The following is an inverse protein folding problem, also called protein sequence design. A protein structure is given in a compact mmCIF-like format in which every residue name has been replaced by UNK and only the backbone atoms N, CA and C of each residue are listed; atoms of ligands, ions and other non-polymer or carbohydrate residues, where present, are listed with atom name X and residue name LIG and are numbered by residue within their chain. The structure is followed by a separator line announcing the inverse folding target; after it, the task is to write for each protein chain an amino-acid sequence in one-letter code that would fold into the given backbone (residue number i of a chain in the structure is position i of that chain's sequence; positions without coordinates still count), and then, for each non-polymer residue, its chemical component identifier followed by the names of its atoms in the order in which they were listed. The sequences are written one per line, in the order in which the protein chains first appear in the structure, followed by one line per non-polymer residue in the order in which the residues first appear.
data_IF_762698400299
#
_entry.id   IF_762698400299
#
_cell.length_a   1.000
_cell.length_b   1.000
_cell.length_c   1.000
_cell.angle_alpha   90.00
_cell.angle_beta   90.00
_cell.angle_gamma   90.00
#
_symmetry.space_group_name_H-M   'P 1'
#
loop_
_entity.id
_entity.type
_entity.pdbx_description
1 polymer ?
#
# COMPACT_ATOMS: atom_id res chain seq x y z
N UNK A 1 -15.13 35.10 5.64
CA UNK A 1 -14.41 33.98 6.43
C UNK A 1 -14.98 32.27 5.92
N UNK A 2 -15.05 31.24 5.25
CA UNK A 2 -15.33 30.19 4.67
C UNK A 2 -14.62 29.28 5.85
N UNK A 3 -15.37 28.57 6.51
CA UNK A 3 -15.23 27.62 7.55
C UNK A 3 -14.55 26.98 6.62
N UNK A 4 -13.31 26.58 6.91
CA UNK A 4 -12.29 25.62 6.42
C UNK A 4 -13.50 23.69 7.29
N UNK A 5 -13.89 22.87 6.57
CA UNK A 5 -14.20 21.90 6.79
C UNK A 5 -13.18 21.21 7.76
N UNK A 6 -13.75 20.43 9.21
CA UNK A 6 -12.79 19.97 9.84
C UNK A 6 -12.28 18.74 9.26
N UNK A 7 -12.74 18.03 8.33
CA UNK A 7 -12.20 16.80 7.54
C UNK A 7 -10.48 17.47 6.71
N UNK A 8 -11.18 18.82 6.30
CA UNK A 8 -9.73 19.17 5.49
C UNK A 8 -8.36 19.68 5.85
N UNK A 9 -8.46 19.75 7.67
CA UNK A 9 -7.25 19.57 8.04
C UNK A 9 -6.38 18.64 8.29
N UNK A 10 -7.04 17.25 8.28
CA UNK A 10 -6.20 15.70 8.63
C UNK A 10 -5.46 15.16 7.72
N UNK A 11 -4.08 14.72 8.00
CA UNK A 11 -3.44 14.51 6.87
C UNK A 11 -4.16 12.85 6.89
N UNK A 12 -4.21 12.53 5.15
CA UNK A 12 -4.68 11.36 4.52
C UNK A 12 -3.32 10.37 4.46
N UNK A 13 -3.40 9.32 4.66
CA UNK A 13 -2.54 8.45 4.64
C UNK A 13 -3.33 7.19 4.12
N UNK A 14 -2.90 6.68 3.04
CA UNK A 14 -3.14 5.52 2.25
C UNK A 14 -1.90 4.33 2.13
N UNK A 15 -2.72 3.55 2.60
CA UNK A 15 -1.95 2.12 2.97
C UNK A 15 -2.41 1.44 1.38
N UNK A 16 -1.53 1.09 0.78
CA UNK A 16 -0.77 0.56 -0.46
C UNK A 16 -0.44 -1.24 -0.20
N UNK A 17 -1.26 -1.76 -0.67
CA UNK A 17 -0.54 -3.22 -0.82
C UNK A 17 -1.55 -4.30 -1.07
N UNK A 18 -0.96 -5.56 -0.48
CA UNK A 18 -1.43 -6.71 -1.18
C UNK A 18 -2.54 -7.38 -0.03
N UNK A 19 -2.83 -8.74 -0.65
CA UNK A 19 -3.98 -9.58 0.47
C UNK A 19 -4.00 -9.62 1.88
N UNK A 20 -2.59 -9.11 2.58
CA UNK A 20 -2.53 -8.65 4.07
C UNK A 20 -2.75 -7.50 4.26
N UNK A 21 -2.73 -6.45 3.42
CA UNK A 21 -3.30 -4.98 3.51
C UNK A 21 -4.71 -5.28 3.57
N UNK A 22 -5.21 -6.29 2.87
CA UNK A 22 -6.89 -6.22 2.87
C UNK A 22 -7.02 -7.18 4.03
N UNK A 23 -6.62 -8.15 4.31
CA UNK A 23 -6.42 -8.64 5.96
C UNK A 23 -6.75 -7.74 7.25
N UNK A 24 -5.89 -6.70 6.90
CA UNK A 24 -5.70 -5.55 7.95
C UNK A 24 -6.50 -4.67 7.74
N UNK A 25 -6.93 -4.84 6.40
CA UNK A 25 -8.34 -3.52 6.56
C UNK A 25 -9.73 -4.38 7.34
N UNK A 26 -9.84 -5.80 6.91
CA UNK A 26 -10.69 -6.09 7.39
C UNK A 26 -10.69 -6.37 9.06
N UNK A 27 -9.38 -6.84 9.48
CA UNK A 27 -8.87 -6.58 11.39
C UNK A 27 -9.08 -4.92 11.61
N UNK A 28 -9.15 -4.08 10.94
CA UNK A 28 -9.35 -2.88 11.70
C UNK A 28 -10.64 -2.61 11.43
N UNK A 29 -11.83 -3.30 10.74
CA UNK A 29 -13.17 -3.10 10.87
C UNK A 29 -13.87 -3.74 11.77
N UNK A 30 -13.41 -5.00 12.30
CA UNK A 30 -13.40 -5.95 13.26
C UNK A 30 -13.67 -5.59 14.76
N UNK A 31 -12.29 -4.44 14.52
CA UNK A 31 -11.27 -4.12 16.09
C UNK A 31 -11.37 -2.31 16.12
N UNK A 32 -12.61 -2.17 16.39
CA UNK A 32 -13.14 -0.44 16.46
C UNK A 32 -11.84 0.18 17.03
N UNK A 33 -11.17 -0.48 18.37
CA UNK A 33 -9.93 -0.01 18.73
C UNK A 33 -8.81 0.38 18.11
N UNK A 34 -8.77 -0.41 17.07
CA UNK A 34 -7.66 -0.33 16.24
C UNK A 34 -7.79 0.01 14.85
N UNK A 35 -9.02 0.93 14.75
CA UNK A 35 -9.40 1.48 13.87
C UNK A 35 -8.19 2.81 13.76
N UNK A 36 -8.03 3.05 11.82
CA UNK A 36 -6.58 4.15 12.28
C UNK A 36 -5.31 4.06 12.47
N UNK A 37 -5.16 2.53 12.85
CA UNK A 37 -4.40 1.65 12.94
C UNK A 37 -4.13 2.48 14.86
N UNK A 38 -4.63 2.70 14.99
CA UNK A 38 -4.93 3.61 17.11
C UNK A 38 -3.68 4.82 16.65
N UNK A 39 -3.95 5.52 15.63
CA UNK A 39 -3.50 6.87 15.49
C UNK A 39 -4.40 7.80 15.86
N UNK A 40 -4.13 9.18 15.83
CA UNK A 40 -5.01 9.92 16.67
C UNK A 40 -5.96 10.69 15.39
N UNK A 41 -7.19 9.74 15.33
CA UNK A 41 -8.36 10.40 15.09
C UNK A 41 -8.31 11.63 13.92
N UNK A 42 -8.26 12.66 15.23
CA UNK A 42 -8.58 14.21 14.94
C UNK A 42 -6.87 14.91 14.15
N UNK A 43 -6.12 14.02 14.00
CA UNK A 43 -5.13 14.27 12.92
C UNK A 43 -4.90 13.83 12.01
N UNK A 44 -5.37 12.46 11.45
CA UNK A 44 -4.85 11.13 10.30
C UNK A 44 -6.44 10.40 9.93
N UNK A 45 -6.36 10.04 8.95
CA UNK A 45 -7.56 9.40 8.25
C UNK A 45 -6.68 8.59 7.30
N UNK A 46 -6.64 6.97 8.14
CA UNK A 46 -5.87 6.71 7.23
C UNK A 46 -7.15 5.45 5.89
N UNK A 47 -6.90 5.37 4.78
CA UNK A 47 -7.40 4.68 4.20
C UNK A 47 -6.67 3.52 3.55
N UNK A 48 -7.16 2.09 3.44
CA UNK A 48 -6.61 0.89 3.03
C UNK A 48 -7.53 1.00 1.74
N UNK A 49 -6.23 0.61 0.61
CA UNK A 49 -6.20 0.01 -0.43
C UNK A 49 -5.37 -0.84 -0.86
N UNK A 50 -6.18 -2.05 -0.84
CA UNK A 50 -5.47 -3.47 -1.13
C UNK A 50 -5.63 -3.84 -3.09
N UNK A 51 -4.77 -2.90 -3.30
CA UNK A 51 -3.88 -4.06 -4.94
C UNK A 51 -3.11 -4.71 -4.91
N UNK A 52 -3.43 -5.64 -5.76
CA UNK A 52 -2.38 -6.79 -6.17
C UNK A 52 -1.03 -6.00 -6.82
N UNK A 53 -0.15 -7.51 -6.84
CA UNK A 53 1.05 -7.42 -6.71
C UNK A 53 1.84 -8.37 -6.59
N UNK A 54 1.71 -9.51 -5.49
CA UNK A 54 2.17 -10.91 -5.29
C UNK A 54 1.48 -11.21 -6.02
N UNK A 55 0.17 -11.38 -6.77
CA UNK A 55 -0.02 -12.27 -7.24
C UNK A 55 0.19 -12.35 -8.76
N UNK A 56 0.62 -11.44 -9.13
CA UNK A 56 1.24 -11.12 -10.48
C UNK A 56 2.99 -11.37 -10.86
N UNK A 57 3.66 -11.76 -9.56
CA UNK A 57 5.13 -12.05 -9.44
C UNK A 57 4.91 -13.58 -10.28
N UNK A 58 5.46 -13.73 -11.59
CA UNK A 58 5.62 -14.85 -12.07
C UNK A 58 4.50 -14.95 -13.15
N UNK A 59 3.71 -14.23 -13.78
CA UNK A 59 3.00 -14.08 -14.87
C UNK A 59 2.88 -12.90 -15.41
N UNK A 60 3.53 -11.25 -14.91
CA UNK A 60 4.33 -10.22 -15.45
C UNK A 60 5.75 -9.76 -15.16
N UNK A 61 6.32 -9.24 -15.71
CA UNK A 61 7.93 -8.66 -15.42
C UNK A 61 7.67 -7.83 -14.44
N UNK A 62 8.61 -7.93 -13.63
CA UNK A 62 9.35 -7.65 -12.36
C UNK A 62 8.74 -5.95 -12.18
N UNK A 63 9.68 -5.61 -13.06
CA UNK A 63 9.68 -4.10 -13.59
C UNK A 63 8.42 -3.43 -13.99
N UNK A 64 7.66 -4.64 -14.36
CA UNK A 64 6.54 -3.79 -14.36
C UNK A 64 4.96 -3.89 -13.41
N UNK A 65 5.15 -4.88 -12.84
CA UNK A 65 4.85 -4.66 -11.38
C UNK A 65 5.12 -3.28 -10.83
N UNK A 66 6.62 -3.04 -10.45
CA UNK A 66 7.12 -2.02 -9.94
C UNK A 66 6.05 -0.69 -10.39
N UNK A 67 6.58 -0.68 -11.90
CA UNK A 67 5.93 0.86 -12.47
C UNK A 67 4.17 0.89 -12.29
N UNK A 68 3.61 -0.35 -11.89
CA UNK A 68 1.84 -0.07 -12.19
C UNK A 68 1.97 -0.07 -10.18
N UNK A 69 2.47 -0.20 -9.20
CA UNK A 69 2.38 -0.30 -8.04
C UNK A 69 2.70 1.98 -7.80
N UNK A 70 3.65 2.00 -8.47
CA UNK A 70 4.60 3.39 -8.39
C UNK A 70 3.07 4.30 -8.87
N UNK A 71 2.76 3.98 -10.64
CA UNK A 71 1.89 4.86 -11.20
C UNK A 71 0.72 5.13 -10.20
N UNK A 72 -0.01 3.91 -9.58
CA UNK A 72 -1.01 3.83 -8.91
C UNK A 72 -0.90 4.89 -7.62
N UNK A 73 0.34 5.01 -6.84
CA UNK A 73 0.94 6.00 -5.70
C UNK A 73 1.10 7.19 -6.22
N UNK A 74 1.44 7.48 -7.46
CA UNK A 74 1.05 8.82 -8.07
C UNK A 74 0.33 9.32 -8.22
N UNK A 75 -1.08 8.46 -8.91
CA UNK A 75 -2.19 8.75 -9.31
C UNK A 75 -3.15 9.11 -7.80
N UNK A 76 -2.53 8.71 -6.71
CA UNK A 76 -3.55 9.14 -5.25
C UNK A 76 -2.83 10.10 -4.81
N UNK A 77 -1.42 10.32 -4.94
CA UNK A 77 -0.91 11.84 -4.82
C UNK A 77 -1.50 13.18 -5.38
N UNK A 78 -1.15 13.10 -6.88
CA UNK A 78 -1.50 14.05 -7.61
C UNK A 78 -2.69 14.22 -8.22
N UNK A 79 -3.19 12.73 -8.49
CA UNK A 79 -4.89 12.72 -9.08
C UNK A 79 -5.93 13.07 -7.93
N UNK A 80 -5.52 12.41 -6.65
CA UNK A 80 -6.72 12.52 -5.39
C UNK A 80 -6.32 12.77 -4.42
N UNK A 81 -4.91 13.70 -4.57
CA UNK A 81 -5.08 14.32 -3.15
C UNK A 81 -4.41 13.98 -2.02
N UNK A 82 -4.01 12.36 -2.07
CA UNK A 82 -3.75 12.03 -0.64
C UNK A 82 -2.11 12.74 -0.35
N UNK A 83 -2.13 12.82 0.87
CA UNK A 83 -0.59 13.73 1.38
C UNK A 83 0.58 12.45 1.52
N UNK A 84 0.01 11.51 2.03
CA UNK A 84 0.74 10.51 2.25
C UNK A 84 0.45 8.74 1.77
N UNK A 85 1.44 8.44 1.08
CA UNK A 85 1.22 7.04 0.23
C UNK A 85 2.35 6.43 0.88
N UNK A 86 1.91 5.06 1.86
CA UNK A 86 2.77 3.97 2.08
C UNK A 86 2.69 2.91 1.44
N UNK A 87 3.61 2.15 0.41
CA UNK A 87 3.72 1.35 -0.03
C UNK A 87 4.29 0.23 0.60
N UNK A 88 3.58 -0.68 1.06
CA UNK A 88 3.86 -2.17 1.54
C UNK A 88 4.93 -2.93 1.05
N UNK A 89 5.94 -3.66 1.60
CA UNK A 89 6.78 -4.82 0.67
C UNK A 89 5.92 -5.93 0.36
N UNK A 90 6.37 -6.32 -0.60
CA UNK A 90 5.73 -7.91 -1.14
C UNK A 90 6.09 -8.88 -0.34
N UNK A 91 4.86 -9.85 -0.12
CA UNK A 91 5.42 -10.59 1.64
C UNK A 91 6.04 -12.15 0.91
N UNK A 92 7.20 -12.47 1.22
CA UNK A 92 7.88 -14.05 0.79
C UNK A 92 6.08 -14.81 1.03
N UNK A 93 6.29 -16.24 0.41
CA UNK A 93 5.72 -17.31 1.04
C UNK A 93 6.22 -18.43 0.78
N UNK A 94 6.00 -19.38 0.95
CA UNK A 94 6.30 -20.87 1.68
C UNK A 94 6.83 -21.82 0.01
N UNK A 95 8.09 -21.61 0.06
CA UNK A 95 8.74 -22.31 -1.87
C UNK A 95 7.71 -23.61 -1.86
N UNK A 96 7.65 -24.55 -0.97
CA UNK A 96 6.61 -25.59 -1.34
C UNK A 96 5.33 -25.21 -2.04
N UNK A 97 4.93 -24.53 -1.66
CA UNK A 97 3.22 -24.01 -2.43
C UNK A 97 3.74 -23.08 -3.23
N UNK A 98 4.63 -22.46 -4.07
CA UNK A 98 4.47 -21.20 -5.08
C UNK A 98 5.83 -21.92 -5.98
N UNK A 99 5.76 -21.29 -7.18
CA UNK A 99 6.39 -21.46 -8.27
C UNK A 99 8.19 -21.55 -8.04
N UNK A 100 9.19 -22.22 -8.68
CA UNK A 100 10.67 -21.83 -8.15
C UNK A 100 11.12 -20.36 -8.83
N UNK A 101 11.32 -19.34 -8.09
CA UNK A 101 11.89 -18.02 -8.20
C UNK A 101 10.95 -17.23 -8.12
N UNK A 102 9.38 -17.62 -7.38
CA UNK A 102 8.86 -16.81 -6.50
C UNK A 102 9.37 -15.89 -5.40
N UNK A 103 10.38 -16.10 -4.66
CA UNK A 103 10.59 -15.59 -3.61
C UNK A 103 11.97 -14.62 -4.02
N UNK A 104 12.45 -15.06 -5.11
CA UNK A 104 13.54 -14.26 -5.97
C UNK A 104 12.97 -13.23 -5.96
N UNK A 105 11.78 -13.46 -7.23
CA UNK A 105 11.19 -12.26 -7.98
C UNK A 105 10.31 -11.28 -6.50
N UNK A 106 9.79 -11.82 -5.76
CA UNK A 106 9.59 -10.81 -4.78
C UNK A 106 10.82 -9.57 -4.02
N UNK A 107 11.17 -10.51 -3.84
CA UNK A 107 13.05 -10.15 -3.32
C UNK A 107 13.70 -8.72 -4.22
N UNK A 108 13.32 -8.80 -5.80
CA UNK A 108 13.76 -8.00 -6.60
C UNK A 108 12.95 -6.78 -6.41
N UNK A 109 11.52 -7.13 -6.67
CA UNK A 109 10.48 -6.44 -6.52
C UNK A 109 10.21 -5.40 -5.45
N UNK A 110 11.08 -5.64 -4.71
CA UNK A 110 10.71 -5.34 -3.77
C UNK A 110 12.44 -4.00 -3.12
N UNK A 111 13.46 -4.42 -3.90
CA UNK A 111 14.47 -3.94 -3.82
C UNK A 111 14.41 -2.51 -5.05
N UNK A 112 13.49 -3.31 -5.99
CA UNK A 112 13.37 -1.43 -7.42
C UNK A 112 12.26 -1.09 -6.67
N UNK A 113 11.54 -1.17 -5.75
CA UNK A 113 10.74 -0.48 -4.90
C UNK A 113 11.28 0.43 -4.50
N UNK A 114 11.94 0.30 -3.58
CA UNK A 114 13.33 0.84 -2.85
C UNK A 114 14.17 1.73 -3.42
N UNK A 115 14.60 1.35 -4.08
CA UNK A 115 15.37 2.66 -5.31
C UNK A 115 14.45 3.40 -5.70
N UNK A 116 13.31 2.96 -5.86
CA UNK A 116 12.48 4.27 -6.33
C UNK A 116 11.96 5.32 -5.69
N UNK A 117 12.05 5.14 -4.25
CA UNK A 117 12.26 5.79 -3.34
C UNK A 117 12.99 7.23 -2.63
N UNK A 118 14.32 7.13 -3.59
CA UNK A 118 15.57 7.52 -3.00
C UNK A 118 15.59 8.71 -3.94
N UNK A 119 15.08 9.17 -4.74
CA UNK A 119 15.36 10.75 -5.68
C UNK A 119 13.60 11.46 -5.64
#
# INVERSE_FOLDING_TARGET
MAGMDPESTKTHVCLLGHSYIRRLAEFMTVNPNLQNLNLNDDRYNISVCAKGGGNDIGFIPNKQIVTNIVSFAEYLIYGLGTRVVIIGQLLRRDPSANPPGYNESVTEVNDLLTQKHRH
#
